data_IF_837729346707
#
_entry.id   IF_837729346707
#
_cell.length_a   1.000
_cell.length_b   1.000
_cell.length_c   1.000
_cell.angle_alpha   90.00
_cell.angle_beta   90.00
_cell.angle_gamma   90.00
#
_symmetry.space_group_name_H-M   'P 1'
#
loop_
_entity.id
_entity.type
_entity.pdbx_description
1 polymer ?
#
# COMPACT_ATOMS: atom_id res chain seq x y z
N UNK A 1 -4.40 13.42 -17.11
CA UNK A 1 -5.18 12.48 -16.91
C UNK A 1 -4.37 11.32 -16.44
N UNK A 2 -4.73 10.55 -14.95
CA UNK A 2 -3.95 9.46 -14.79
C UNK A 2 -4.15 8.16 -15.35
N UNK A 3 -3.11 8.10 -16.32
CA UNK A 3 -2.76 6.56 -16.54
C UNK A 3 -2.83 5.97 -15.47
N UNK A 4 -3.52 4.46 -15.40
CA UNK A 4 -3.73 3.81 -14.44
C UNK A 4 -2.44 3.04 -14.20
N UNK A 5 -1.92 3.70 -13.40
CA UNK A 5 -0.82 3.15 -12.48
C UNK A 5 -1.04 1.10 -12.59
N UNK A 6 -1.40 0.96 -13.10
CA UNK A 6 -1.47 -0.90 -13.16
C UNK A 6 0.25 -1.36 -13.40
N UNK A 7 0.40 -2.25 -11.76
CA UNK A 7 1.62 -2.83 -11.47
C UNK A 7 1.79 -3.88 -12.56
N UNK A 8 2.84 -4.24 -13.22
CA UNK A 8 2.81 -5.12 -13.82
C UNK A 8 2.90 -6.54 -13.41
N UNK A 9 2.70 -7.77 -13.93
CA UNK A 9 2.18 -9.16 -13.43
C UNK A 9 3.66 -9.57 -12.70
N UNK A 10 4.61 -9.39 -12.96
CA UNK A 10 5.97 -9.78 -11.98
C UNK A 10 6.29 -9.16 -10.97
N UNK A 11 5.37 -8.05 -10.70
CA UNK A 11 5.47 -6.84 -9.32
C UNK A 11 4.27 -7.74 -8.56
N UNK A 12 2.78 -7.65 -9.47
CA UNK A 12 2.18 -8.29 -8.66
C UNK A 12 2.46 -9.79 -7.96
N UNK A 13 2.94 -11.01 -8.65
CA UNK A 13 3.45 -12.32 -8.63
C UNK A 13 4.46 -12.27 -7.48
N UNK A 14 5.47 -11.49 -7.66
CA UNK A 14 6.32 -10.89 -6.46
C UNK A 14 6.02 -10.44 -4.84
N UNK A 15 5.12 -9.41 -5.02
CA UNK A 15 4.22 -8.68 -3.52
C UNK A 15 2.76 -9.97 -3.10
N UNK A 16 2.84 -10.80 -4.32
CA UNK A 16 1.85 -12.02 -3.31
C UNK A 16 2.52 -13.33 -3.23
N UNK A 17 4.19 -13.62 -3.34
CA UNK A 17 4.97 -14.33 -2.86
C UNK A 17 5.70 -13.57 -1.42
N UNK A 18 5.49 -12.58 -1.66
CA UNK A 18 6.03 -12.01 -0.39
C UNK A 18 5.05 -11.73 0.60
N UNK A 19 3.78 -11.77 0.62
CA UNK A 19 2.80 -11.64 1.87
C UNK A 19 2.10 -13.01 1.57
N UNK A 20 2.68 -14.22 1.42
CA UNK A 20 1.82 -15.67 1.19
C UNK A 20 0.02 -15.68 0.94
N UNK A 21 0.15 -15.04 -0.41
CA UNK A 21 -1.60 -15.25 -0.59
C UNK A 21 -1.99 -16.24 -1.05
N UNK A 22 -3.23 -16.35 -0.28
CA UNK A 22 -4.29 -17.61 -0.09
C UNK A 22 -3.16 -18.74 0.55
N UNK A 23 -2.11 -18.49 1.11
CA UNK A 23 -1.20 -19.68 1.92
C UNK A 23 -1.61 -19.56 3.32
N UNK A 24 -2.59 -18.93 4.26
CA UNK A 24 -3.08 -18.84 5.34
C UNK A 24 -1.72 -18.85 6.25
N UNK A 25 -0.63 -17.76 5.93
CA UNK A 25 0.65 -17.39 6.71
C UNK A 25 -0.13 -15.96 7.49
N UNK A 26 0.52 -15.83 8.80
CA UNK A 26 -0.37 -14.75 9.49
C UNK A 26 0.60 -13.57 8.55
N UNK A 27 0.93 -12.52 8.85
CA UNK A 27 1.30 -11.33 8.10
C UNK A 27 0.62 -10.20 8.99
N UNK A 28 1.48 -8.98 9.45
CA UNK A 28 1.51 -8.40 10.17
C UNK A 28 1.43 -6.62 10.06
N UNK A 29 0.27 -5.88 10.10
CA UNK A 29 -0.18 -4.47 9.28
C UNK A 29 0.02 -3.81 10.23
N UNK A 30 0.93 -2.52 9.57
CA UNK A 30 -0.08 -1.22 10.89
C UNK A 30 -0.07 -0.06 9.58
N UNK A 31 -1.31 0.31 10.22
CA UNK A 31 -2.31 1.51 9.32
C UNK A 31 -1.22 2.67 9.71
N UNK A 32 -0.70 3.37 8.62
CA UNK A 32 -0.04 4.51 8.60
C UNK A 32 -0.99 5.84 7.90
N UNK A 33 -1.72 5.55 7.29
CA UNK A 33 -2.75 6.67 6.77
C UNK A 33 -4.10 6.16 5.92
N UNK A 34 -5.09 6.81 5.63
CA UNK A 34 -5.91 5.91 4.89
C UNK A 34 -5.90 7.31 3.69
N UNK A 35 -6.88 6.69 2.79
CA UNK A 35 -7.05 7.10 1.11
C UNK A 35 -8.37 6.88 1.40
N UNK A 36 -8.91 8.27 0.74
CA UNK A 36 -10.51 8.31 0.13
C UNK A 36 -10.69 7.23 -1.01
N UNK A 37 -11.73 6.38 -0.91
CA UNK A 37 -12.13 5.53 -1.91
C UNK A 37 -12.59 5.98 -3.59
N UNK A 38 -11.53 6.02 -4.31
CA UNK A 38 -12.20 6.18 -5.78
C UNK A 38 -13.61 5.67 -6.36
N UNK A 39 -14.82 6.53 -6.21
CA UNK A 39 -15.70 6.49 -6.64
C UNK A 39 -16.16 4.88 -7.50
N UNK A 40 -16.81 3.97 -6.86
CA UNK A 40 -16.61 2.15 -7.44
C UNK A 40 -17.75 2.33 -6.64
N UNK A 41 -19.01 2.17 -7.06
CA UNK A 41 -20.67 1.76 -6.91
C UNK A 41 -21.00 1.28 -5.64
N UNK A 42 -20.33 0.83 -4.54
CA UNK A 42 -20.36 0.08 -3.58
C UNK A 42 -19.79 0.70 -2.10
N UNK A 43 -21.55 1.11 -1.44
CA UNK A 43 -20.97 1.13 -0.24
C UNK A 43 -20.54 2.91 0.28
N UNK A 44 -21.27 3.99 0.26
CA UNK A 44 -20.42 5.47 0.47
C UNK A 44 -19.92 5.96 1.85
N UNK A 45 -18.55 5.63 2.37
CA UNK A 45 -18.63 6.40 3.94
C UNK A 45 -17.11 5.93 4.45
N UNK A 46 -16.84 4.64 4.06
CA UNK A 46 -15.57 4.33 4.69
C UNK A 46 -14.07 4.44 3.59
N UNK A 47 -13.10 4.96 4.25
CA UNK A 47 -11.89 5.48 3.69
C UNK A 47 -11.09 4.17 3.65
N UNK A 48 -10.49 3.65 2.67
CA UNK A 48 -9.14 2.73 2.65
C UNK A 48 -8.27 2.88 3.62
N UNK A 49 -7.74 1.75 4.70
CA UNK A 49 -6.30 1.95 4.75
C UNK A 49 -5.25 1.43 3.93
N UNK A 50 -4.14 2.56 4.14
CA UNK A 50 -2.75 2.37 3.30
C UNK A 50 -2.01 1.61 5.24
N UNK A 51 -1.38 0.68 4.24
CA UNK A 51 -0.86 -0.08 5.49
C UNK A 51 0.54 -0.49 4.93
N UNK A 52 1.15 -0.57 6.22
CA UNK A 52 2.73 -1.33 6.01
C UNK A 52 2.80 -2.59 6.46
N UNK A 53 3.14 -3.70 5.66
CA UNK A 53 3.19 -5.09 6.26
C UNK A 53 4.61 -5.73 6.41
N UNK A 54 4.79 -6.69 7.37
CA UNK A 54 5.57 -7.05 8.11
C UNK A 54 5.85 -8.73 8.02
N UNK A 55 6.09 -9.48 7.51
CA UNK A 55 6.38 -11.06 8.07
C UNK A 55 6.93 -11.23 9.63
N UNK A 56 5.90 -11.56 10.26
CA UNK A 56 6.50 -12.21 11.71
C UNK A 56 7.34 -13.54 11.71
N UNK A 57 7.58 -13.74 10.75
CA UNK A 57 8.76 -14.96 10.45
C UNK A 57 9.90 -14.62 9.91
N UNK A 58 9.56 -13.25 9.03
CA UNK A 58 10.63 -12.56 8.73
C UNK A 58 11.51 -12.06 9.69
N UNK A 59 12.96 -11.02 9.46
CA UNK A 59 13.72 -10.46 9.72
C UNK A 59 12.92 -9.27 10.67
N UNK A 60 12.60 -9.05 12.01
CA UNK A 60 12.12 -8.35 12.58
C UNK A 60 12.40 -6.41 11.95
N UNK A 61 11.33 -5.99 11.93
CA UNK A 61 11.17 -4.64 11.46
C UNK A 61 11.12 -4.32 9.89
N UNK A 62 11.41 -5.37 8.78
CA UNK A 62 11.49 -5.28 7.07
C UNK A 62 10.49 -5.27 6.95
N UNK A 63 10.05 -3.67 6.72
CA UNK A 63 8.42 -3.55 5.73
C UNK A 63 9.05 -4.10 4.09
N UNK A 64 7.72 -4.77 3.95
CA UNK A 64 7.51 -5.75 2.55
C UNK A 64 7.33 -4.55 1.60
N UNK A 65 6.98 -3.15 1.79
CA UNK A 65 6.77 -2.18 0.87
C UNK A 65 8.29 -1.73 0.34
N UNK A 66 9.30 -1.58 1.66
CA UNK A 66 10.48 -1.22 1.27
C UNK A 66 11.33 -2.29 0.80
N UNK A 67 11.08 -3.71 0.78
CA UNK A 67 11.28 -4.75 -0.14
C UNK A 67 11.08 -4.54 -1.48
N UNK A 68 10.16 -4.20 -1.96
CA UNK A 68 9.71 -4.12 -3.37
C UNK A 68 10.61 -3.20 -4.07
N UNK A 69 10.69 -2.06 -3.20
CA UNK A 69 12.00 -0.61 -3.70
C UNK A 69 12.97 -1.31 -3.73
N UNK A 70 13.23 -1.63 -2.82
CA UNK A 70 15.40 -2.49 -2.89
C UNK A 70 14.95 -3.81 -3.95
N UNK A 71 14.39 -3.77 -4.30
CA UNK A 71 14.30 -5.01 -5.84
C UNK A 71 13.81 -4.33 -6.55
N UNK A 72 13.59 -2.95 -6.80
CA UNK A 72 13.49 -1.95 -8.23
C UNK A 72 11.72 -2.25 -8.50
N UNK A 73 11.02 -3.07 -8.16
CA UNK A 73 9.72 -3.43 -8.35
C UNK A 73 9.25 -2.41 -7.73
N UNK A 74 8.98 -1.22 -7.03
CA UNK A 74 8.22 -0.16 -6.54
C UNK A 74 8.92 1.14 -6.80
N UNK A 75 8.73 2.01 -6.54
CA UNK A 75 9.15 3.39 -6.33
C UNK A 75 8.70 4.03 -5.26
N UNK A 76 9.53 4.93 -4.43
CA UNK A 76 9.22 5.64 -2.89
C UNK A 76 8.21 6.42 -3.38
N UNK A 77 7.33 6.61 -2.62
CA UNK A 77 6.03 7.92 -2.53
C UNK A 77 6.63 9.58 -2.57
N UNK A 78 6.60 9.82 -3.85
CA UNK A 78 6.88 11.61 -3.47
C UNK A 78 6.31 12.22 -1.96
N UNK A 79 6.80 12.68 -1.15
CA UNK A 79 6.18 13.50 0.11
C UNK A 79 5.45 14.33 -0.46
N UNK A 80 4.12 14.24 -0.95
CA UNK A 80 3.49 15.39 -0.79
C UNK A 80 3.02 15.93 0.36
N UNK A 81 3.68 17.14 0.54
CA UNK A 81 3.73 18.16 2.29
C UNK A 81 2.14 18.01 2.07
N UNK A 82 1.83 18.35 3.26
CA UNK A 82 0.57 18.97 4.20
C UNK A 82 -0.03 20.24 2.91
N UNK A 83 -1.11 19.60 2.20
CA UNK A 83 -1.97 20.53 1.66
C UNK A 83 -3.26 20.07 3.11
N UNK A 84 -3.14 20.81 4.29
CA UNK A 84 -3.85 21.47 4.97
C UNK A 84 -4.44 22.94 4.21
N UNK A 85 -5.48 22.38 3.44
CA UNK A 85 -7.10 22.96 3.40
C UNK A 85 -7.13 24.41 4.08
N UNK A 86 -6.28 25.14 4.24
CA UNK A 86 -7.42 26.15 4.75
C UNK A 86 -8.57 26.29 4.31
N UNK A 87 -9.78 26.68 5.38
CA UNK A 87 -10.82 27.01 5.74
C UNK A 87 -10.59 28.26 5.21
N UNK A 88 -11.02 29.10 3.74
CA UNK A 88 -11.39 30.22 4.35
C UNK A 88 -12.99 30.45 4.50
N UNK A 89 -13.27 31.76 5.71
CA UNK A 89 -14.32 32.19 6.22
C UNK A 89 -15.23 33.01 5.32
#
# INVERSE_FOLDING_TARGET
GLVEDKWDEETVELFEDMVYTGQWKAISAQVVRYKTRQRSNRREGSPVPCVKLYDPDGPPGVDIGQLLIDKGAAKPLKNEENKEDKEED
#
